data_IF_677686464899
#
_entry.id   IF_677686464899
#
_cell.length_a   1.000
_cell.length_b   1.000
_cell.length_c   1.000
_cell.angle_alpha   90.00
_cell.angle_beta   90.00
_cell.angle_gamma   90.00
#
_symmetry.space_group_name_H-M   'P 1'
#
loop_
_entity.id
_entity.type
_entity.pdbx_description
1 polymer ?
#
# COMPACT_ATOMS: atom_id res chain seq x y z
N UNK A 1 24.89 14.24 17.67
CA UNK A 1 23.95 13.75 15.71
C UNK A 1 25.64 13.22 15.69
N UNK A 2 25.58 12.00 14.94
CA UNK A 2 26.53 11.14 14.41
C UNK A 2 26.88 11.36 12.87
N UNK A 3 25.60 12.12 12.54
CA UNK A 3 25.77 12.08 10.62
C UNK A 3 25.81 11.05 10.14
N UNK A 4 24.60 10.03 10.71
CA UNK A 4 24.64 8.66 10.26
C UNK A 4 23.74 7.72 10.69
N UNK A 5 23.25 7.24 9.22
CA UNK A 5 21.77 6.91 8.64
C UNK A 5 22.07 4.78 8.67
N UNK A 6 21.35 4.27 9.12
CA UNK A 6 21.84 2.58 8.88
C UNK A 6 20.43 2.68 8.13
N UNK A 7 20.71 1.68 6.85
CA UNK A 7 19.62 1.18 5.95
C UNK A 7 19.70 -0.28 6.39
N UNK A 8 18.08 -0.92 6.72
CA UNK A 8 18.25 -2.32 7.26
C UNK A 8 17.82 -2.88 5.83
N UNK A 9 18.47 -4.36 6.20
CA UNK A 9 18.03 -5.11 4.71
C UNK A 9 17.71 -6.49 5.69
N UNK A 10 17.38 -7.28 4.61
CA UNK A 10 17.09 -9.14 5.02
C UNK A 10 18.04 -9.71 4.24
N UNK A 11 18.38 -11.05 4.08
CA UNK A 11 18.67 -11.80 3.71
C UNK A 11 17.78 -12.36 2.89
N UNK A 12 17.81 -13.07 1.27
CA UNK A 12 16.22 -13.49 0.70
C UNK A 12 15.46 -12.64 0.04
N UNK A 13 14.59 -13.16 -0.72
CA UNK A 13 13.81 -12.54 -1.19
C UNK A 13 13.86 -12.88 -3.00
N UNK A 14 12.46 -12.44 -3.79
CA UNK A 14 12.93 -12.33 -5.38
C UNK A 14 13.36 -10.44 -5.35
N UNK A 15 13.25 -10.14 -4.39
CA UNK A 15 13.82 -8.74 -4.81
C UNK A 15 15.30 -8.06 -4.67
N UNK A 16 16.03 -9.17 -4.41
CA UNK A 16 17.62 -8.80 -4.50
C UNK A 16 18.06 -9.31 -5.14
N UNK A 17 19.48 -8.60 -5.80
CA UNK A 17 20.44 -8.97 -6.55
C UNK A 17 21.74 -9.54 -6.53
N UNK A 18 22.60 -9.62 -7.23
CA UNK A 18 23.77 -11.01 -6.89
C UNK A 18 24.71 -10.33 -5.85
N UNK A 19 24.52 -8.75 -5.84
CA UNK A 19 25.16 -8.20 -4.03
C UNK A 19 24.28 -8.79 -2.77
N UNK A 20 23.41 -8.87 -2.85
CA UNK A 20 22.65 -9.83 -1.76
C UNK A 20 21.26 -8.00 -1.42
N UNK A 21 21.42 -7.18 -1.83
CA UNK A 21 20.86 -5.89 -1.59
C UNK A 21 19.49 -5.53 -2.88
N UNK A 22 18.72 -4.74 -2.34
CA UNK A 22 17.68 -4.68 -3.10
C UNK A 22 18.22 -3.70 -4.44
N UNK A 23 17.86 -3.54 -5.38
CA UNK A 23 18.67 -2.85 -6.71
C UNK A 23 18.88 -1.07 -6.08
N UNK A 24 17.79 -0.81 -5.03
CA UNK A 24 17.57 0.69 -4.60
C UNK A 24 18.26 0.73 -3.02
N UNK A 25 18.63 -0.23 -2.70
CA UNK A 25 19.52 0.28 -1.34
C UNK A 25 20.85 0.72 -1.44
N UNK A 26 21.59 0.19 -1.92
CA UNK A 26 23.06 0.96 -2.62
C UNK A 26 23.01 2.20 -2.85
N UNK A 27 21.96 2.17 -3.72
CA UNK A 27 21.76 3.81 -4.49
C UNK A 27 21.55 4.97 -3.64
N UNK A 28 21.22 4.34 -2.44
CA UNK A 28 20.21 5.04 -1.60
C UNK A 28 21.69 5.53 -0.45
N UNK A 29 22.41 4.45 -0.37
CA UNK A 29 23.77 4.63 0.59
C UNK A 29 24.69 5.16 0.41
N UNK A 30 24.52 5.50 -1.24
CA UNK A 30 25.64 6.07 -1.88
C UNK A 30 25.48 7.52 -1.85
N UNK A 31 24.30 7.50 -2.03
CA UNK A 31 23.98 8.84 -2.68
C UNK A 31 23.54 9.92 -0.51
N UNK A 32 23.34 9.36 0.04
CA UNK A 32 23.83 9.79 1.20
C UNK A 32 25.05 9.88 1.42
N UNK A 33 26.55 9.72 1.56
CA UNK A 33 27.75 9.43 1.66
C UNK A 33 27.72 10.61 0.77
N UNK A 34 27.52 10.43 -0.58
CA UNK A 34 27.77 12.14 -1.47
C UNK A 34 27.50 13.21 -0.80
N UNK A 35 26.74 13.08 0.12
CA UNK A 35 25.77 14.32 1.12
C UNK A 35 26.71 14.59 2.31
N UNK A 36 27.74 14.10 2.44
CA UNK A 36 28.79 14.21 3.30
C UNK A 36 28.26 13.32 5.07
N UNK A 37 27.27 12.30 4.86
CA UNK A 37 27.09 11.24 5.86
C UNK A 37 27.30 10.12 6.16
N UNK A 38 27.70 9.54 6.68
CA UNK A 38 27.56 7.76 7.06
C UNK A 38 26.40 7.24 6.96
N UNK A 39 26.63 5.94 5.60
CA UNK A 39 25.35 5.25 5.27
C UNK A 39 26.35 3.59 5.58
N UNK A 40 25.31 2.66 5.90
CA UNK A 40 25.88 1.43 5.98
C UNK A 40 24.77 0.60 5.78
N UNK A 41 24.60 -0.83 5.29
CA UNK A 41 23.81 -1.77 5.81
C UNK A 41 23.54 -2.41 6.70
N UNK A 42 22.62 -3.11 7.33
CA UNK A 42 22.78 -4.38 8.40
C UNK A 42 21.81 -4.78 8.09
N UNK A 43 21.85 -6.01 7.87
CA UNK A 43 20.94 -7.04 8.18
C UNK A 43 20.24 -7.65 9.00
N UNK A 44 19.24 -7.48 9.38
CA UNK A 44 18.19 -8.01 10.24
C UNK A 44 18.27 -9.59 10.36
N UNK A 45 18.78 -9.95 11.66
CA UNK A 45 18.83 -11.28 12.23
C UNK A 45 18.07 -11.32 13.43
N UNK A 46 16.57 -12.13 13.55
CA UNK A 46 16.04 -11.73 15.06
C UNK A 46 17.05 -12.60 16.00
N UNK A 47 17.47 -13.70 16.35
CA UNK A 47 18.78 -14.12 16.87
C UNK A 47 19.94 -12.49 17.42
N UNK A 48 19.58 -11.39 16.37
CA UNK A 48 20.98 -10.22 17.28
C UNK A 48 20.30 -9.42 16.95
N UNK A 49 19.01 -9.34 17.23
CA UNK A 49 18.30 -8.37 17.55
C UNK A 49 18.75 -6.97 18.99
N UNK A 50 18.97 -7.62 20.02
CA UNK A 50 19.71 -7.06 21.01
C UNK A 50 20.98 -6.46 20.65
N UNK A 51 22.19 -7.08 19.70
CA UNK A 51 23.34 -6.85 19.28
C UNK A 51 23.49 -5.53 18.10
N UNK A 52 22.06 -5.57 17.35
CA UNK A 52 21.74 -4.60 16.18
C UNK A 52 21.18 -3.04 16.85
N UNK A 53 20.46 -3.81 17.86
CA UNK A 53 19.85 -2.42 19.03
C UNK A 53 21.33 -1.71 19.76
N UNK A 54 22.00 -2.82 20.02
CA UNK A 54 23.40 -1.86 20.65
C UNK A 54 24.09 -0.68 19.54
N UNK A 55 24.61 -1.69 18.36
CA UNK A 55 25.05 -0.67 17.40
C UNK A 55 24.36 0.12 17.19
N UNK A 56 23.36 -0.13 16.79
CA UNK A 56 22.61 1.42 15.67
C UNK A 56 22.47 2.62 16.61
N UNK A 57 21.86 2.18 18.17
CA UNK A 57 21.49 3.05 18.95
C UNK A 57 22.48 3.70 19.40
N UNK A 58 24.37 3.30 19.22
CA UNK A 58 25.15 3.86 19.97
C UNK A 58 26.17 4.77 18.58
N UNK A 59 25.40 4.64 17.32
CA UNK A 59 26.42 5.30 16.13
C UNK A 59 25.75 5.89 15.64
N UNK A 60 24.45 5.89 14.87
CA UNK A 60 23.70 6.24 14.46
C UNK A 60 22.49 7.47 14.62
N UNK A 61 21.46 8.11 14.22
CA UNK A 61 20.90 8.77 14.42
C UNK A 61 19.41 8.69 13.37
N UNK A 62 19.17 8.12 12.51
CA UNK A 62 18.24 7.79 11.73
C UNK A 62 18.35 5.91 11.09
N UNK A 63 17.20 5.61 11.13
CA UNK A 63 16.85 4.60 9.91
C UNK A 63 16.22 4.52 8.67
N UNK A 64 16.78 3.80 7.80
CA UNK A 64 15.80 3.43 6.48
C UNK A 64 15.26 2.26 6.49
N UNK A 65 13.90 1.66 6.44
CA UNK A 65 14.06 -0.15 6.21
C UNK A 65 13.71 0.06 5.01
N UNK A 66 14.95 -1.27 3.94
CA UNK A 66 14.26 -1.52 2.75
C UNK A 66 13.35 -2.63 2.93
N UNK A 67 12.95 -3.23 3.94
CA UNK A 67 12.64 -5.05 4.41
C UNK A 67 11.89 -5.13 3.49
N UNK A 68 11.67 -6.38 2.85
CA UNK A 68 9.61 -6.31 2.31
C UNK A 68 9.25 -6.68 3.62
N UNK A 69 8.19 -6.96 4.71
CA UNK A 69 7.75 -7.57 5.35
C UNK A 69 7.33 -9.00 5.19
N UNK A 70 6.89 -9.50 4.24
CA UNK A 70 6.33 -11.03 3.63
C UNK A 70 8.24 -11.83 3.75
N UNK A 71 9.35 -11.35 3.74
CA UNK A 71 10.37 -11.72 3.63
C UNK A 71 11.68 -11.68 4.79
N UNK A 72 10.53 -10.66 6.07
CA UNK A 72 11.67 -11.12 7.34
C UNK A 72 11.52 -12.26 8.59
N UNK A 73 12.33 -13.05 8.21
CA UNK A 73 12.91 -14.05 9.04
C UNK A 73 12.04 -13.96 10.52
N UNK A 74 11.00 -15.17 10.50
CA UNK A 74 9.94 -15.54 11.86
C UNK A 74 8.87 -14.36 11.85
N UNK A 75 9.01 -13.59 10.68
CA UNK A 75 7.77 -12.56 10.69
C UNK A 75 7.88 -11.57 11.37
N UNK A 76 7.01 -10.28 11.12
CA UNK A 76 7.42 -9.32 11.72
C UNK A 76 7.54 -8.45 12.93
N UNK A 77 7.02 -9.22 13.46
CA UNK A 77 6.65 -8.89 15.15
C UNK A 77 8.43 -8.40 15.38
N UNK A 78 9.51 -9.07 15.67
CA UNK A 78 10.94 -8.73 16.21
C UNK A 78 11.32 -8.02 15.46
N UNK A 79 11.16 -7.67 14.04
CA UNK A 79 11.48 -6.63 13.66
C UNK A 79 11.10 -5.17 13.71
N UNK A 80 9.82 -5.18 14.39
CA UNK A 80 9.01 -4.18 14.42
C UNK A 80 9.31 -3.63 15.93
N UNK A 81 9.31 -4.37 16.79
CA UNK A 81 10.16 -4.39 18.40
C UNK A 81 11.31 -3.90 17.83
N UNK A 82 12.32 -4.45 17.58
CA UNK A 82 13.21 -3.56 16.90
C UNK A 82 13.40 -1.93 16.32
N UNK A 83 12.88 -1.87 15.52
CA UNK A 83 12.47 -0.51 15.15
C UNK A 83 12.03 0.78 16.13
N UNK A 84 10.64 0.12 16.61
CA UNK A 84 10.24 0.86 17.89
C UNK A 84 11.44 1.16 19.00
N UNK A 85 12.32 0.22 19.31
CA UNK A 85 13.00 0.25 20.10
C UNK A 85 14.12 1.38 19.59
N UNK A 86 14.24 1.74 18.90
CA UNK A 86 15.13 2.15 18.29
C UNK A 86 14.68 3.88 18.04
N UNK A 87 13.20 3.99 17.59
CA UNK A 87 12.37 5.00 17.69
C UNK A 87 12.61 6.02 19.43
N UNK A 88 11.92 4.93 20.14
CA UNK A 88 12.60 5.14 21.58
C UNK A 88 13.82 5.42 22.39
N UNK A 89 15.11 5.12 21.14
CA UNK A 89 16.60 5.44 21.83
C UNK A 89 16.43 6.85 21.28
N UNK A 90 15.35 7.27 20.22
CA UNK A 90 15.84 8.85 19.68
C UNK A 90 16.01 8.88 18.14
N UNK A 91 16.36 7.39 17.53
CA UNK A 91 16.98 7.87 16.49
C UNK A 91 14.93 8.04 15.63
N UNK A 92 15.42 8.89 13.95
CA UNK A 92 14.43 9.45 13.40
C UNK A 92 14.36 8.38 12.04
N UNK A 93 12.89 7.59 13.03
CA UNK A 93 12.49 6.56 11.67
C UNK A 93 11.89 7.03 10.74
N UNK A 94 12.32 6.76 9.40
CA UNK A 94 11.80 6.79 8.21
C UNK A 94 10.88 6.53 7.48
N UNK A 95 10.31 5.65 8.47
CA UNK A 95 9.48 4.62 8.19
C UNK A 95 8.55 3.66 9.48
N UNK A 96 8.26 4.79 10.70
CA UNK A 96 8.13 3.91 11.73
C UNK A 96 6.87 2.45 11.88
N UNK A 97 7.36 1.87 12.45
CA UNK A 97 6.15 0.58 12.71
C UNK A 97 4.59 1.21 12.29
N UNK A 98 4.85 2.10 13.48
CA UNK A 98 2.99 3.11 13.67
C UNK A 98 2.65 3.40 12.14
N UNK A 99 3.83 4.13 11.14
CA UNK A 99 3.31 4.50 10.15
C UNK A 99 3.24 3.60 8.89
N UNK A 100 3.95 2.26 9.11
CA UNK A 100 3.90 1.11 8.31
C UNK A 100 2.65 0.79 8.27
N UNK A 101 1.67 0.59 9.30
CA UNK A 101 0.94 -0.02 9.97
C UNK A 101 -0.24 0.43 9.44
N UNK A 102 -0.63 2.32 9.86
CA UNK A 102 -1.30 3.02 9.31
C UNK A 102 -1.42 3.59 8.08
N UNK A 103 -0.40 3.58 7.00
CA UNK A 103 -0.59 3.82 5.72
C UNK A 103 -0.82 2.74 5.28
N UNK A 104 -0.02 1.39 5.34
CA UNK A 104 0.17 0.35 4.26
C UNK A 104 -0.91 -0.44 4.58
N UNK A 105 -1.59 -0.57 5.99
CA UNK A 105 -2.92 -1.27 6.10
C UNK A 105 -4.17 -1.01 5.02
N UNK A 106 -4.97 -1.90 4.50
CA UNK A 106 -6.05 -1.59 3.78
C UNK A 106 -7.16 -1.04 4.52
N UNK A 107 -7.16 -0.94 5.61
CA UNK A 107 -8.39 0.09 6.63
C UNK A 107 -7.81 0.87 6.56
N UNK A 108 -6.94 2.12 5.49
CA UNK A 108 -6.50 3.45 5.11
C UNK A 108 -7.47 4.17 4.62
N UNK A 109 -7.94 2.90 3.74
CA UNK A 109 -9.60 3.30 2.61
C UNK A 109 -10.57 3.75 3.61
N UNK A 110 -10.92 2.84 4.47
CA UNK A 110 -12.12 3.04 5.31
C UNK A 110 -11.83 4.39 6.11
N UNK A 111 -10.56 4.56 7.13
CA UNK A 111 -10.22 5.96 7.86
C UNK A 111 -10.43 7.30 6.98
N UNK A 112 -10.07 7.03 5.47
CA UNK A 112 -10.65 8.19 4.51
C UNK A 112 -11.94 8.08 3.93
N UNK A 113 -12.74 7.29 3.85
CA UNK A 113 -14.30 7.45 3.60
C UNK A 113 -14.88 8.54 3.66
N UNK A 114 -14.75 9.42 4.35
CA UNK A 114 -15.23 10.44 5.16
C UNK A 114 -14.51 11.82 4.11
N UNK A 115 -14.13 11.36 3.12
CA UNK A 115 -13.29 12.15 2.31
C UNK A 115 -13.64 12.27 0.80
N UNK A 116 -13.61 13.41 -0.24
CA UNK A 116 -13.47 12.85 -1.65
C UNK A 116 -12.82 11.74 -2.46
N UNK A 117 -12.01 11.31 -1.12
CA UNK A 117 -11.02 10.65 -1.97
C UNK A 117 -11.20 9.15 -1.91
N UNK A 118 -12.43 8.61 -0.80
CA UNK A 118 -12.67 7.45 -1.07
C UNK A 118 -14.19 7.11 -0.47
N UNK A 119 -15.05 6.35 -1.35
CA UNK A 119 -16.37 5.95 -1.56
C UNK A 119 -17.40 5.92 0.00
N UNK A 120 -18.02 6.34 0.13
CA UNK A 120 -18.36 6.91 1.65
C UNK A 120 -18.85 5.22 2.30
N UNK A 121 -18.94 4.39 0.96
CA UNK A 121 -19.71 2.90 1.24
C UNK A 121 -18.50 2.00 1.44
N UNK A 122 -17.14 2.58 1.94
CA UNK A 122 -16.26 2.00 1.74
C UNK A 122 -16.21 1.46 3.37
N UNK A 123 -16.19 0.03 3.91
CA UNK A 123 -16.26 -0.66 5.42
C UNK A 123 -15.19 -1.71 5.23
N UNK A 124 -14.54 -2.27 6.47
CA UNK A 124 -13.98 -2.92 6.39
C UNK A 124 -14.35 -4.18 7.86
N UNK A 125 -14.49 -5.34 7.54
CA UNK A 125 -14.71 -6.69 8.74
C UNK A 125 -13.44 -7.24 9.50
N UNK A 126 -13.66 -6.95 10.31
CA UNK A 126 -12.58 -7.12 11.87
C UNK A 126 -13.50 -8.81 12.14
N UNK A 127 -14.94 -8.69 11.71
CA UNK A 127 -15.11 -10.17 12.56
C UNK A 127 -15.74 -10.93 11.32
N UNK A 128 -16.12 -11.93 11.46
CA UNK A 128 -16.50 -12.57 11.03
C UNK A 128 -17.85 -13.33 10.66
N UNK A 129 -18.43 -12.96 11.80
CA UNK A 129 -20.00 -12.39 12.04
C UNK A 129 -20.18 -10.82 11.19
N UNK A 130 -19.43 -10.01 11.30
CA UNK A 130 -19.72 -8.76 10.40
C UNK A 130 -19.93 -8.99 9.01
N UNK A 131 -18.86 -9.71 8.30
CA UNK A 131 -18.95 -10.46 7.10
C UNK A 131 -19.96 -10.79 6.61
N UNK A 132 -20.46 -11.41 7.65
CA UNK A 132 -21.75 -12.52 6.73
C UNK A 132 -23.09 -11.68 7.14
N UNK A 133 -22.85 -10.75 8.07
CA UNK A 133 -24.15 -10.07 8.14
C UNK A 133 -24.43 -8.78 7.30
N UNK A 134 -23.41 -8.48 6.88
CA UNK A 134 -23.72 -7.23 6.40
C UNK A 134 -22.94 -7.46 4.72
N UNK A 135 -22.24 -8.28 4.46
CA UNK A 135 -22.03 -8.17 2.76
C UNK A 135 -22.91 -8.76 1.74
N UNK A 136 -24.10 -9.43 2.52
CA UNK A 136 -25.25 -9.70 1.83
C UNK A 136 -25.86 -8.55 0.64
N UNK A 137 -26.10 -7.41 1.84
CA UNK A 137 -27.16 -6.08 1.90
C UNK A 137 -25.54 -5.11 1.03
N UNK A 138 -24.79 -4.95 1.40
CA UNK A 138 -23.38 -4.46 0.60
C UNK A 138 -23.33 -4.25 -0.74
N UNK A 139 -23.03 -5.62 -1.16
CA UNK A 139 -23.59 -6.24 -2.40
C UNK A 139 -24.85 -6.13 -3.22
N UNK A 140 -26.11 -5.20 -3.15
CA UNK A 140 -27.36 -5.50 -3.27
C UNK A 140 -27.19 -3.70 -3.87
N UNK A 141 -26.18 -3.57 -3.52
CA UNK A 141 -25.94 -1.99 -4.09
C UNK A 141 -25.18 -1.86 -5.37
N UNK A 142 -24.59 -3.35 -5.81
CA UNK A 142 -23.69 -3.23 -7.19
C UNK A 142 -22.66 -4.10 -6.93
N UNK A 143 -21.80 -4.09 -7.73
CA UNK A 143 -20.25 -5.06 -7.66
C UNK A 143 -19.61 -4.13 -6.67
N UNK A 144 -18.45 -4.93 -6.03
CA UNK A 144 -18.29 -4.89 -4.38
C UNK A 144 -16.48 -5.64 -4.84
N UNK A 145 -15.99 -4.54 -4.66
CA UNK A 145 -13.96 -5.26 -4.21
C UNK A 145 -13.40 -5.45 -2.99
N UNK A 146 -13.76 -7.01 -2.51
CA UNK A 146 -12.94 -7.35 -1.36
C UNK A 146 -11.39 -7.19 -1.25
N UNK A 147 -10.71 -6.87 -0.38
CA UNK A 147 -9.12 -6.68 -0.35
C UNK A 147 -9.00 -7.40 1.19
N UNK A 148 -8.03 -7.97 1.17
CA UNK A 148 -7.34 -8.80 3.10
C UNK A 148 -6.53 -7.58 2.91
N UNK A 149 -6.21 -7.54 4.07
CA UNK A 149 -5.31 -6.46 5.02
C UNK A 149 -3.29 -6.93 3.93
N UNK A 150 -3.36 -8.18 4.56
CA UNK A 150 -2.25 -8.70 3.88
C UNK A 150 -1.95 -9.62 2.53
N UNK A 151 -1.76 -8.89 1.71
CA UNK A 151 -1.42 -9.84 0.01
C UNK A 151 -0.73 -8.65 -0.64
N UNK A 152 -0.10 -9.06 -1.63
CA UNK A 152 1.09 -9.02 -2.83
C UNK A 152 0.18 -9.42 -3.76
N UNK A 153 0.43 -8.22 -5.24
CA UNK A 153 0.62 -8.67 -6.67
C UNK A 153 -1.11 -8.55 -7.22
N UNK A 154 -2.34 -8.37 -5.91
CA UNK A 154 -3.21 -8.55 -6.37
C UNK A 154 -3.77 -9.72 -5.71
N UNK A 155 -3.31 -10.32 -5.01
CA UNK A 155 -4.21 -11.57 -4.27
C UNK A 155 -4.49 -11.17 -2.78
N UNK A 156 -5.67 -11.97 -2.59
CA UNK A 156 -6.81 -11.89 -1.93
C UNK A 156 -7.89 -10.35 -2.12
N UNK A 157 -7.35 -9.69 -3.38
CA UNK A 157 -8.34 -8.51 -3.99
C UNK A 157 -9.31 -9.64 -4.76
N UNK A 158 -10.45 -9.50 -4.40
CA UNK A 158 -11.68 -10.15 -5.39
C UNK A 158 -12.56 -9.20 -6.19
N UNK A 159 -13.41 -9.03 -7.19
CA UNK A 159 -14.10 -8.44 -7.99
C UNK A 159 -15.30 -9.59 -8.05
N UNK A 160 -16.59 -8.77 -6.71
CA UNK A 160 -17.66 -9.99 -6.53
C UNK A 160 -19.07 -9.47 -7.36
N UNK A 161 -19.53 -10.00 -8.09
CA UNK A 161 -20.92 -9.40 -8.74
C UNK A 161 -21.44 -11.02 -8.72
N UNK A 162 -22.83 -10.67 -8.86
CA UNK A 162 -24.44 -11.49 -9.37
C UNK A 162 -23.85 -12.12 -10.51
N UNK A 163 -24.14 -13.44 -10.77
CA UNK A 163 -23.88 -14.11 -11.99
C UNK A 163 -24.70 -14.04 -12.92
N UNK A 164 -26.12 -13.46 -12.34
CA UNK A 164 -27.36 -13.42 -12.79
C UNK A 164 -27.37 -11.32 -13.36
N UNK A 165 -26.85 -10.79 -14.35
CA UNK A 165 -27.18 -9.61 -14.83
C UNK A 165 -28.67 -8.62 -14.66
N UNK A 166 -29.79 -9.72 -14.96
CA UNK A 166 -30.74 -9.18 -14.34
C UNK A 166 -31.37 -8.73 -13.16
N UNK A 167 -30.60 -9.90 -12.55
CA UNK A 167 -31.11 -10.00 -11.22
C UNK A 167 -30.49 -8.99 -10.39
N UNK A 168 -28.74 -8.50 -10.98
CA UNK A 168 -28.18 -7.03 -10.44
C UNK A 168 -28.79 -5.54 -10.82
N UNK A 169 -29.62 -6.10 -12.35
CA UNK A 169 -30.46 -4.45 -12.31
C UNK A 169 -31.66 -4.88 -11.76
N UNK A 170 -32.32 -5.36 -10.71
CA UNK A 170 -33.47 -5.57 -10.15
C UNK A 170 -33.67 -5.68 -8.69
N UNK A 171 -32.74 -6.18 -8.24
CA UNK A 171 -32.25 -6.00 -6.98
C UNK A 171 -32.36 -4.89 -6.05
N UNK A 172 -33.59 -4.21 -5.13
CA UNK A 172 -33.44 -2.92 -4.52
C UNK A 172 -32.64 -2.95 -3.58
N UNK A 173 -31.38 -1.74 -3.89
CA UNK A 173 -30.15 -1.58 -3.06
C UNK A 173 -30.80 -1.68 -1.38
N UNK A 174 -30.09 -2.04 -0.28
CA UNK A 174 -30.15 -2.23 0.72
C UNK A 174 -30.71 -3.50 1.26
N UNK A 175 -31.00 -4.26 0.43
CA UNK A 175 -32.27 -5.69 0.49
C UNK A 175 -30.96 -6.98 0.59
N UNK A 176 -30.95 -7.56 1.73
CA UNK A 176 -30.19 -8.54 2.14
C UNK A 176 -30.21 -9.87 1.16
N UNK A 177 -29.21 -10.23 0.14
CA UNK A 177 -29.19 -11.05 -1.29
C UNK A 177 -29.16 -12.29 0.04
N UNK A 178 -30.36 -13.58 -0.69
CA UNK A 178 -30.27 -14.99 -0.04
C UNK A 178 -28.49 -15.82 0.15
N UNK A 179 -28.07 -16.72 0.38
CA UNK A 179 -27.07 -17.02 0.76
C UNK A 179 -26.59 -17.70 -0.52
N UNK A 180 -27.88 -18.40 -1.29
CA UNK A 180 -27.49 -19.36 -2.31
C UNK A 180 -27.79 -18.55 -3.45
N UNK A 181 -27.62 -17.06 -3.51
CA UNK A 181 -27.20 -16.53 -4.53
C UNK A 181 -26.26 -16.91 -5.38
N UNK A 182 -25.98 -17.09 -7.19
CA UNK A 182 -24.91 -17.29 -7.59
C UNK A 182 -23.98 -16.16 -7.97
N UNK A 183 -22.87 -16.21 -7.58
CA UNK A 183 -21.77 -15.20 -7.93
C UNK A 183 -20.62 -15.60 -8.94
N UNK A 184 -20.49 -14.56 -9.40
CA UNK A 184 -19.03 -14.52 -10.32
C UNK A 184 -18.00 -13.86 -9.32
N UNK A 185 -16.78 -14.33 -9.16
CA UNK A 185 -15.68 -13.60 -8.17
C UNK A 185 -14.58 -13.89 -8.65
N UNK A 186 -13.90 -12.57 -9.46
CA UNK A 186 -12.82 -11.85 -9.94
C UNK A 186 -11.48 -12.05 -9.30
N UNK A 187 -10.48 -12.64 -9.14
CA UNK A 187 -9.33 -12.60 -8.24
C UNK A 187 -8.07 -11.86 -8.83
N UNK A 188 -8.04 -10.25 -8.45
CA UNK A 188 -7.24 -9.72 -9.19
C UNK A 188 -4.84 -10.78 -9.33
N UNK A 189 -4.87 -11.14 -8.25
CA UNK A 189 -3.53 -12.00 -9.15
C UNK A 189 -3.43 -12.28 -10.32
N UNK A 190 -4.49 -13.53 -10.97
CA UNK A 190 -4.25 -13.74 -12.34
C UNK A 190 -5.50 -13.17 -13.35
N UNK A 191 -6.59 -12.48 -12.88
CA UNK A 191 -8.14 -12.35 -13.32
C UNK A 191 -8.95 -13.96 -13.63
N UNK A 192 -8.00 -14.65 -12.56
CA UNK A 192 -9.46 -15.90 -13.05
C UNK A 192 -10.21 -15.90 -12.21
N UNK A 193 -11.71 -16.17 -12.66
CA UNK A 193 -13.12 -15.72 -12.30
C UNK A 193 -13.62 -17.27 -11.95
N UNK A 194 -14.34 -17.33 -10.75
CA UNK A 194 -14.87 -18.10 -10.04
C UNK A 194 -16.07 -18.25 -10.07
N UNK A 195 -16.68 -19.58 -10.10
CA UNK A 195 -18.42 -19.66 -9.55
C UNK A 195 -18.49 -19.85 -8.17
N UNK A 196 -18.93 -18.75 -7.53
CA UNK A 196 -19.99 -19.42 -5.70
C UNK A 196 -21.05 -19.08 -5.66
N UNK A 197 -21.56 -19.85 -4.34
CA UNK A 197 -23.07 -18.75 -4.04
C UNK A 197 -22.37 -18.07 -3.02
N UNK A 198 -23.30 -17.08 -2.27
CA UNK A 198 -22.86 -16.10 -1.61
C UNK A 198 -22.56 -16.39 -0.45
N UNK A 199 -23.42 -17.80 0.35
CA UNK A 199 -22.43 -17.45 1.58
C UNK A 199 -21.21 -19.03 1.06
N UNK A 200 -21.44 -20.01 0.77
CA UNK A 200 -20.09 -20.34 0.58
C UNK A 200 -18.40 -19.53 -0.16
N UNK A 201 -18.47 -17.97 -0.77
CA UNK A 201 -17.87 -17.27 -0.70
C UNK A 201 -17.36 -16.41 0.22
N UNK A 202 -18.23 -16.29 0.98
CA UNK A 202 -17.92 -15.29 2.63
C UNK A 202 -17.52 -16.32 3.49
N UNK A 203 -17.82 -17.65 3.78
CA UNK A 203 -16.67 -19.06 4.60
C UNK A 203 -15.16 -18.98 4.05
N UNK A 204 -15.45 -18.76 2.53
CA UNK A 204 -14.02 -18.88 2.09
C UNK A 204 -13.24 -17.47 2.47
N UNK A 205 -13.67 -15.98 2.42
CA UNK A 205 -13.21 -14.90 2.74
C UNK A 205 -13.08 -14.86 4.61
N UNK A 206 -13.23 -16.13 5.55
CA UNK A 206 -13.61 -16.26 6.82
C UNK A 206 -11.79 -16.44 7.30
N UNK A 207 -10.62 -17.09 5.95
CA UNK A 207 -9.69 -17.00 6.25
C UNK A 207 -8.70 -15.86 6.08
N UNK A 208 -9.23 -14.36 5.34
CA UNK A 208 -8.73 -13.39 5.76
C UNK A 208 -9.03 -12.30 7.10
N UNK A 209 -9.83 -12.82 7.58
CA UNK A 209 -10.60 -12.17 8.95
C UNK A 209 -9.85 -13.07 9.90
N UNK A 210 -9.71 -14.17 9.95
CA UNK A 210 -9.02 -14.77 10.74
C UNK A 210 -7.71 -14.53 10.91
N UNK A 211 -7.32 -14.52 12.25
CA UNK A 211 -5.44 -14.10 12.61
C UNK A 211 -5.23 -12.89 13.22
N UNK A 212 -3.51 -12.85 12.96
CA UNK A 212 -3.11 -11.94 13.77
C UNK A 212 -3.11 -10.56 12.11
N UNK A 213 -4.18 -9.44 12.51
CA UNK A 213 -4.04 -8.10 11.84
C UNK A 213 -4.93 -8.67 10.75
N UNK A 214 -6.19 -9.41 10.85
CA UNK A 214 -6.59 -9.93 9.60
C UNK A 214 -7.99 -9.00 10.01
N UNK A 215 -8.09 -8.82 8.42
CA UNK A 215 -9.68 -7.80 7.94
C UNK A 215 -9.89 -8.11 6.97
N UNK A 216 -11.26 -7.83 5.91
CA UNK A 216 -11.68 -7.68 4.77
C UNK A 216 -12.09 -6.63 4.78
N UNK A 217 -11.50 -5.48 3.69
CA UNK A 217 -12.31 -4.59 2.99
C UNK A 217 -13.13 -4.23 2.05
N UNK A 218 -14.29 -3.93 1.87
CA UNK A 218 -15.32 -4.28 0.85
C UNK A 218 -15.69 -2.56 0.42
N UNK A 219 -15.05 -2.55 -0.50
CA UNK A 219 -15.25 -0.92 -1.33
C UNK A 219 -16.51 -1.18 -2.86
N UNK A 220 -16.62 -0.20 -3.16
CA UNK A 220 -17.62 -0.67 -4.71
C UNK A 220 -16.32 -0.71 -5.91
N UNK A 221 -16.88 -1.63 -6.79
CA UNK A 221 -16.06 -1.76 -7.57
C UNK A 221 -16.10 -0.28 -8.74
N UNK A 222 -14.88 -0.27 -9.08
CA UNK A 222 -15.01 1.35 -9.51
C UNK A 222 -14.50 0.99 -11.77
N UNK A 223 -15.49 1.17 -12.43
CA UNK A 223 -15.52 0.59 -13.44
C UNK A 223 -14.17 0.95 -14.75
N UNK A 224 -13.74 2.24 -14.32
CA UNK A 224 -12.69 2.83 -14.87
C UNK A 224 -11.56 1.98 -15.05
N UNK A 225 -11.31 1.35 -13.50
CA UNK A 225 -10.16 0.85 -13.30
C UNK A 225 -9.72 0.55 -14.71
N UNK A 226 -10.35 -0.39 -15.85
CA UNK A 226 -10.19 -0.70 -17.20
C UNK A 226 -9.42 0.37 -17.96
N UNK A 227 -9.04 1.70 -17.20
CA UNK A 227 -8.12 2.39 -18.03
C UNK A 227 -7.07 2.82 -17.00
N UNK A 228 -6.77 2.09 -16.38
CA UNK A 228 -5.25 1.72 -15.55
C UNK A 228 -5.80 2.54 -13.99
N UNK A 229 -4.88 2.00 -13.30
CA UNK A 229 -4.33 2.65 -11.98
C UNK A 229 -3.31 3.48 -12.18
N UNK A 230 -3.36 5.06 -11.35
CA UNK A 230 -2.61 5.63 -11.56
C UNK A 230 -1.74 5.91 -10.37
N UNK A 231 -0.41 5.89 -10.37
CA UNK A 231 0.65 5.42 -8.72
C UNK A 231 0.94 6.89 -8.85
N UNK A 232 1.21 7.78 -7.79
CA UNK A 232 1.73 8.91 -7.42
C UNK A 232 2.84 8.22 -6.46
N UNK A 233 4.12 8.10 -7.04
CA UNK A 233 5.37 7.64 -5.48
C UNK A 233 5.75 8.74 -5.57
N UNK A 234 6.21 8.97 -4.06
CA UNK A 234 6.31 10.25 -3.03
C UNK A 234 7.81 9.68 -2.60
N UNK A 235 8.54 10.58 -2.32
CA UNK A 235 9.33 11.24 -1.44
C UNK A 235 9.38 12.18 -0.51
N UNK A 236 8.58 11.93 0.84
CA UNK A 236 8.36 12.41 1.68
C UNK A 236 6.98 13.22 1.19
N UNK A 237 6.51 14.20 0.81
CA UNK A 237 5.71 15.28 0.28
C UNK A 237 6.21 15.45 -0.96
N UNK A 238 6.93 15.12 -1.79
CA UNK A 238 7.15 15.49 -2.92
C UNK A 238 6.79 14.55 -4.02
N UNK A 239 5.69 14.55 -4.58
CA UNK A 239 5.72 13.87 -5.73
C UNK A 239 7.11 13.80 -6.90
N UNK A 240 7.93 12.07 -7.06
CA UNK A 240 8.74 12.24 -7.88
C UNK A 240 8.50 11.39 -9.10
N UNK A 241 7.41 10.76 -9.38
CA UNK A 241 6.97 9.83 -10.39
C UNK A 241 5.85 9.72 -10.52
N UNK A 242 4.88 9.63 -11.89
CA UNK A 242 3.79 9.07 -11.97
C UNK A 242 3.87 6.98 -12.59
N UNK A 243 3.22 6.38 -12.12
CA UNK A 243 3.29 5.19 -13.04
C UNK A 243 1.71 4.77 -13.54
N UNK A 244 1.54 4.85 -14.34
CA UNK A 244 0.07 4.33 -15.02
C UNK A 244 0.21 2.84 -15.50
N UNK A 245 -0.79 1.81 -14.77
CA UNK A 245 -0.61 0.54 -14.66
C UNK A 245 -2.15 0.27 -15.18
N UNK A 246 -2.08 -0.23 -16.82
CA UNK A 246 -3.45 -0.38 -17.50
C UNK A 246 -3.14 -2.13 -17.41
N UNK A 247 -4.76 -2.58 -16.90
CA UNK A 247 -5.30 -3.86 -16.86
C UNK A 247 -4.63 -4.51 -18.39
N UNK A 248 -4.47 -5.52 -18.37
CA UNK A 248 -4.61 -6.66 -19.92
C UNK A 248 -6.11 -6.07 -20.34
N UNK A 249 -5.98 -6.22 -22.27
CA UNK A 249 -7.51 -5.73 -22.16
C UNK A 249 -8.21 -7.21 -22.47
N UNK A 250 -9.62 -6.97 -22.43
CA UNK A 250 -10.90 -8.12 -22.35
C UNK A 250 -11.34 -9.02 -20.84
N UNK A 251 -12.48 -9.54 -21.82
CA UNK A 251 -13.18 -9.86 -19.82
C UNK A 251 -13.00 -9.00 -19.00
N UNK A 252 -12.99 -9.77 -17.47
CA UNK A 252 -13.03 -9.10 -16.51
C UNK A 252 -11.93 -8.89 -15.69
N UNK A 253 -10.80 -8.50 -16.79
CA UNK A 253 -9.41 -8.18 -16.23
C UNK A 253 -9.53 -7.06 -15.59
N UNK A 254 -9.19 -6.74 -14.60
CA UNK A 254 -9.09 -5.43 -13.42
C UNK A 254 -7.81 -5.04 -13.08
N UNK A 255 -6.51 -6.42 -12.59
CA UNK A 255 -5.63 -6.76 -12.37
C UNK A 255 -4.67 -5.44 -13.15
N UNK A 256 -4.21 -4.90 -12.00
CA UNK A 256 -2.63 -3.22 -12.59
C UNK A 256 -1.68 -4.42 -12.47
N UNK A 257 -1.16 -5.35 -11.96
CA UNK A 257 -0.22 -6.11 -12.09
C UNK A 257 0.53 -6.65 -13.65
N UNK A 258 2.25 -6.56 -13.29
CA UNK A 258 2.66 -7.16 -14.73
C UNK A 258 2.48 -8.68 -14.44
N UNK A 259 2.40 -9.10 -13.52
CA UNK A 259 1.99 -10.84 -13.50
C UNK A 259 0.74 -11.42 -14.30
N UNK A 260 -0.19 -10.37 -13.95
CA UNK A 260 -1.75 -10.03 -14.58
C UNK A 260 -1.47 -10.05 -16.07
N UNK A 261 -0.48 -9.30 -16.53
CA UNK A 261 -0.29 -8.71 -18.07
C UNK A 261 -0.69 -7.22 -18.48
N UNK A 262 -0.75 -6.61 -17.51
CA UNK A 262 -0.65 -5.10 -17.31
C UNK A 262 0.39 -4.55 -18.08
N UNK A 263 0.07 -3.13 -18.37
CA UNK A 263 0.96 -2.69 -19.20
C UNK A 263 1.03 -1.03 -18.31
N UNK A 264 3.08 -1.04 -18.17
CA UNK A 264 3.26 0.07 -17.38
C UNK A 264 3.67 1.14 -17.96
N UNK A 265 3.08 2.58 -17.62
CA UNK A 265 3.44 3.91 -18.87
C UNK A 265 4.20 4.73 -17.73
N UNK A 266 5.06 5.48 -17.82
CA UNK A 266 6.07 6.18 -16.70
C UNK A 266 6.08 7.50 -17.31
N UNK A 267 5.86 8.15 -16.33
CA UNK A 267 5.26 9.57 -17.03
C UNK A 267 5.56 10.41 -15.89
N UNK A 268 6.30 11.79 -15.83
CA UNK A 268 6.57 12.77 -14.65
C UNK A 268 5.41 13.76 -14.33
N UNK A 269 5.18 14.28 -12.62
CA UNK A 269 4.36 14.57 -12.45
C UNK A 269 3.68 15.57 -13.19
N UNK A 270 4.35 16.84 -14.09
CA UNK A 270 3.85 17.89 -15.01
C UNK A 270 2.71 17.12 -15.64
N UNK A 271 2.90 15.85 -16.07
CA UNK A 271 2.09 15.21 -16.92
C UNK A 271 0.01 15.06 -16.87
N UNK A 272 0.68 15.48 -15.32
CA UNK A 272 -0.66 14.98 -14.45
C UNK A 272 -1.04 16.05 -13.42
N UNK A 273 -1.84 17.62 -14.37
CA UNK A 273 -1.69 18.58 -12.86
C UNK A 273 -2.82 19.06 -12.41
N UNK A 274 -3.78 17.76 -12.97
CA UNK A 274 -5.44 18.14 -12.12
C UNK A 274 -5.23 16.83 -11.31
N UNK A 275 -4.62 15.46 -11.10
CA UNK A 275 -4.18 14.46 -10.08
C UNK A 275 -3.57 15.22 -9.17
N UNK A 276 -2.43 16.01 -9.17
CA UNK A 276 -1.42 16.59 -8.56
C UNK A 276 -2.13 17.61 -7.50
N UNK A 277 -3.17 18.39 -7.83
CA UNK A 277 -3.97 19.11 -7.76
C UNK A 277 -5.24 19.12 -6.66
N UNK A 278 -5.15 17.66 -6.80
CA UNK A 278 -6.33 16.97 -6.08
C UNK A 278 -5.41 16.53 -4.67
N UNK A 279 -4.15 15.96 -5.16
CA UNK A 279 -3.27 15.38 -4.27
C UNK A 279 -3.17 16.33 -3.08
N UNK A 280 -2.63 17.22 -3.42
CA UNK A 280 -1.95 18.66 -2.49
C UNK A 280 -2.57 18.93 -1.90
N UNK A 281 -4.22 19.35 -2.21
CA UNK A 281 -5.36 19.54 -1.09
C UNK A 281 -5.63 17.99 -0.08
N UNK A 282 -5.54 16.72 -0.97
CA UNK A 282 -5.57 15.75 0.19
C UNK A 282 -4.61 15.19 0.92
N UNK A 283 -3.21 15.53 0.91
CA UNK A 283 -2.15 15.01 1.33
C UNK A 283 -1.88 15.07 2.99
N UNK A 284 -2.65 16.91 3.08
CA UNK A 284 -2.26 17.02 5.02
C UNK A 284 -3.69 16.34 5.06
N UNK A 285 -4.94 16.16 4.91
CA UNK A 285 -5.94 15.19 5.24
C UNK A 285 -5.16 13.77 5.74
N UNK A 286 -4.85 13.35 4.38
CA UNK A 286 -4.39 11.85 4.50
C UNK A 286 -3.18 11.55 5.73
N UNK A 287 -2.53 12.72 6.13
CA UNK A 287 -1.39 12.76 6.84
C UNK A 287 -2.34 12.81 8.45
N UNK A 288 -3.19 13.76 8.91
CA UNK A 288 -4.10 13.85 9.81
C UNK A 288 -5.03 12.89 10.20
N UNK A 289 -5.46 11.80 9.32
CA UNK A 289 -6.31 10.73 9.68
C UNK A 289 -5.46 9.41 9.38
N UNK A 290 -4.14 9.33 9.26
CA UNK A 290 -3.60 7.94 9.12
C UNK A 290 -2.28 8.21 10.31
N UNK A 291 -1.80 9.25 9.88
CA UNK A 291 -0.53 9.34 10.81
C UNK A 291 -0.72 9.55 12.16
N UNK A 292 0.30 9.38 12.68
CA UNK A 292 0.60 9.51 14.37
C UNK A 292 1.37 10.42 14.49
N UNK A 293 2.14 11.30 13.31
CA UNK A 293 3.06 12.00 13.28
C UNK A 293 2.63 13.24 12.47
N UNK A 294 3.09 14.44 11.95
CA UNK A 294 3.26 15.39 11.28
C UNK A 294 3.59 15.20 9.70
N UNK A 295 4.84 14.27 9.56
CA UNK A 295 5.21 13.28 8.54
C UNK A 295 4.61 12.44 8.07
N UNK A 296 4.82 12.21 6.52
CA UNK A 296 4.25 11.16 5.73
C UNK A 296 5.64 10.48 5.85
N UNK A 297 5.47 8.89 5.57
CA UNK A 297 6.38 8.18 5.34
C UNK A 297 7.57 8.55 3.88
N UNK A 298 8.72 8.01 4.37
CA UNK A 298 10.40 8.80 3.82
C UNK A 298 9.74 8.10 2.10
N UNK A 299 9.23 7.11 2.04
CA UNK A 299 9.07 6.73 0.36
C UNK A 299 7.76 5.99 0.60
N UNK A 300 6.70 6.19 -0.34
CA UNK A 300 5.24 5.34 -0.26
C UNK A 300 4.61 5.75 -1.86
N UNK A 301 3.50 5.20 -1.87
CA UNK A 301 2.60 5.64 -3.41
C UNK A 301 1.49 5.56 -2.46
N UNK A 302 0.46 6.93 -3.31
CA UNK A 302 -0.95 6.85 -3.40
C UNK A 302 -1.09 6.35 -4.80
N UNK A 303 -2.00 5.32 -5.06
CA UNK A 303 -2.47 4.81 -6.08
C UNK A 303 -4.06 4.89 -6.18
N UNK A 304 -4.47 5.52 -7.81
CA UNK A 304 -5.55 6.32 -8.01
C UNK A 304 -6.42 5.37 -8.93
N UNK A 305 -7.38 5.47 -9.12
CA UNK A 305 -8.59 4.90 -10.14
C UNK A 305 -9.07 5.93 -10.34
N UNK A 306 -9.51 6.59 -12.12
CA UNK A 306 -10.36 7.19 -12.42
C UNK A 306 -11.57 6.56 -12.19
N UNK A 307 -12.97 8.33 -11.83
CA UNK A 307 -13.72 7.76 -11.69
C UNK A 307 -15.11 9.04 -12.64
N UNK A 308 -15.64 9.05 -12.67
CA UNK A 308 -16.80 10.01 -13.27
C UNK A 308 -17.41 10.87 -11.91
N UNK A 309 -16.96 12.36 -11.81
CA UNK A 309 -17.93 13.41 -10.72
C UNK A 309 -19.42 13.85 -10.92
N UNK A 310 -19.99 14.20 -10.62
CA UNK A 310 -21.06 14.82 -11.22
C UNK A 310 -21.62 15.81 -12.35
N UNK A 311 -20.75 16.34 -12.44
CA UNK A 311 -20.67 16.73 -13.65
C UNK A 311 -19.90 16.23 -14.59
N UNK A 312 -20.31 14.87 -14.73
CA UNK A 312 -19.34 14.45 -15.70
C UNK A 312 -17.57 14.46 -16.11
N UNK A 313 -16.57 15.31 -15.40
CA UNK A 313 -15.16 15.69 -14.93
C UNK A 313 -14.60 14.41 -14.27
N UNK A 314 -13.24 13.81 -14.83
CA UNK A 314 -12.61 13.39 -14.22
C UNK A 314 -12.45 13.35 -12.83
N UNK A 315 -12.49 12.55 -11.83
CA UNK A 315 -11.95 12.41 -10.83
C UNK A 315 -11.29 11.24 -10.00
N UNK A 316 -10.64 10.85 -8.88
CA UNK A 316 -9.77 10.28 -8.74
C UNK A 316 -10.09 9.93 -7.28
N UNK A 317 -10.24 8.32 -7.35
CA UNK A 317 -10.78 7.31 -6.42
C UNK A 317 -8.91 6.76 -6.04
N UNK A 318 -8.80 7.15 -4.26
CA UNK A 318 -7.72 6.26 -3.88
C UNK A 318 -7.89 4.68 -3.78
N UNK A 319 -7.57 3.74 -4.05
CA UNK A 319 -7.04 2.71 -3.79
C UNK A 319 -6.58 1.85 -3.37
N UNK A 320 -5.30 1.88 -2.93
CA UNK A 320 -4.32 1.56 -1.83
C UNK A 320 -3.64 3.00 -1.32
N UNK A 321 -2.57 2.79 -0.83
CA UNK A 321 -1.54 3.37 -0.08
C UNK A 321 -0.24 2.54 0.43
N UNK A 322 0.77 2.49 -0.38
CA UNK A 322 2.04 1.51 -0.05
C UNK A 322 3.53 2.54 0.95
N UNK A 323 3.56 1.66 2.18
CA UNK A 323 5.45 2.77 2.28
C UNK A 323 5.95 1.52 2.96
N UNK A 324 5.93 0.64 3.26
CA UNK A 324 6.30 -0.76 4.24
C UNK A 324 8.08 -0.49 3.17
N UNK A 325 8.11 -0.97 1.84
CA UNK A 325 8.69 -1.14 1.03
C UNK A 325 8.93 -1.17 0.04
N UNK A 326 8.35 0.46 -0.75
CA UNK A 326 7.99 0.54 -1.94
C UNK A 326 9.65 0.84 -2.97
N UNK A 327 9.72 -0.19 -3.51
CA UNK A 327 10.79 0.34 -4.27
C UNK A 327 10.54 1.06 -6.04
N UNK A 328 11.45 1.59 -6.16
CA UNK A 328 11.59 2.29 -7.48
C UNK A 328 13.45 1.93 -8.03
N UNK A 329 13.19 0.91 -8.47
CA UNK A 329 13.82 0.29 -8.91
C UNK A 329 14.61 0.27 -11.01
N UNK A 330 13.65 0.61 -11.44
CA UNK A 330 13.83 0.62 -13.07
C UNK A 330 14.28 1.89 -13.21
N UNK A 331 14.38 2.91 -12.32
CA UNK A 331 14.21 4.00 -12.41
C UNK A 331 15.31 5.07 -11.86
N UNK A 332 16.41 4.38 -11.19
CA UNK A 332 17.21 4.96 -10.52
C UNK A 332 17.86 5.81 -11.13
N UNK A 333 17.91 6.31 -12.76
CA UNK A 333 18.55 7.40 -13.40
C UNK A 333 18.21 8.24 -13.01
N UNK A 334 16.94 8.36 -12.56
CA UNK A 334 15.92 10.02 -12.54
C UNK A 334 15.68 10.48 -11.15
N UNK A 335 16.71 10.30 -10.44
CA UNK A 335 17.62 10.86 -9.01
C UNK A 335 16.72 10.53 -8.30
N UNK A 336 16.00 9.23 -7.92
CA UNK A 336 14.86 9.35 -6.87
C UNK A 336 15.69 8.73 -5.44
N UNK A 337 17.14 8.58 -5.50
CA UNK A 337 18.00 7.82 -4.48
C UNK A 337 18.44 9.28 -3.51
N UNK A 338 18.99 10.24 -4.57
CA UNK A 338 19.04 11.28 -4.03
C UNK A 338 18.36 12.44 -3.41
N UNK A 339 17.02 12.42 -4.05
CA UNK A 339 16.05 12.92 -2.88
C UNK A 339 15.60 12.19 -1.93
N UNK A 340 15.43 10.54 -1.70
CA UNK A 340 15.46 10.26 -0.66
C UNK A 340 16.86 10.64 0.61
N UNK A 341 17.82 10.81 0.02
CA UNK A 341 19.03 10.93 1.04
C UNK A 341 18.64 12.33 1.46
N UNK A 342 18.72 13.56 0.63
CA UNK A 342 18.40 14.81 0.91
C UNK A 342 16.91 14.97 2.28
N UNK A 343 15.95 14.21 2.14
CA UNK A 343 14.66 14.21 2.81
C UNK A 343 15.08 13.43 3.95
N UNK A 344 15.68 12.39 4.07
CA UNK A 344 16.48 11.48 5.43
C UNK A 344 17.28 12.48 6.16
N UNK A 345 18.20 13.36 5.18
CA UNK A 345 19.34 13.90 5.80
C UNK A 345 18.65 15.07 6.72
N UNK A 346 17.32 15.71 5.48
CA UNK A 346 16.69 17.03 6.34
C UNK A 346 15.86 16.60 7.47
N UNK A 347 15.41 15.18 7.76
CA UNK A 347 14.48 14.82 9.13
C UNK A 347 15.26 14.54 9.87
N UNK A 348 16.24 14.16 10.34
CA UNK A 348 17.82 14.21 10.89
C UNK A 348 17.75 15.73 11.60
N UNK A 349 18.21 16.17 10.72
CA UNK A 349 18.83 17.58 10.66
C UNK A 349 17.57 18.30 11.84
N UNK A 350 16.13 18.65 11.47
CA UNK A 350 14.70 18.58 11.81
C UNK A 350 14.47 18.22 13.41
N UNK A 351 14.75 17.07 13.49
CA UNK A 351 14.73 16.34 14.49
C UNK A 351 15.71 16.65 15.93
N UNK A 352 16.85 17.33 15.42
CA UNK A 352 17.99 17.79 16.09
C UNK A 352 17.96 19.40 16.33
N UNK A 353 16.93 20.18 15.46
CA UNK A 353 17.35 21.75 15.68
C UNK A 353 16.51 22.04 17.02
#
# INVERSE_FOLDING_TARGET
MHKAIVVFEVEGGSDKGADGHRKDTMPIVNAIKEQGWEAEVIYFHPDKAEEIYAQVSSNFDAYISRVNPGNIPGGEKGYFELLTKLADAGLVGMSTPADMMAYGAKDALVKLKDTPLVPDDTAAYYEVEELHTTFPTSLSYGERVLKQNRGSTGEGIWRVRLADQELAQSVEPGTALPLDTDLKCTEAVDNQTHDYQLGAFMDFCDQYIVGDNGMLVDMRFMPRIVEGEIRILLVGNEPVFIVHKKPAEGGDNFSATLFSGAKYTYDKPESWPELLEMFDKARPVIAEKLGDTKDVPLIWTADFMLDDAPDGTDTYVLGEINCSCVGFTSELDMGIQEKVAAEAIRRVQDANA
#
